data_IF_011343320818
#
_entry.id   IF_011343320818
#
_cell.length_a   1.000
_cell.length_b   1.000
_cell.length_c   1.000
_cell.angle_alpha   90.00
_cell.angle_beta   90.00
_cell.angle_gamma   90.00
#
_symmetry.space_group_name_H-M   'P 1'
#
loop_
_entity.id
_entity.type
_entity.pdbx_description
1 polymer ?
#
# COMPACT_ATOMS: atom_id res chain seq x y z
N UNK A 1 53.27 -3.64 -1.07
CA UNK A 1 52.08 -3.46 -1.23
C UNK A 1 50.67 -3.02 -0.61
N UNK A 2 50.33 -2.02 -0.12
CA UNK A 2 49.10 -2.23 1.05
C UNK A 2 47.99 -2.01 -0.01
N UNK A 3 47.56 -3.04 0.05
CA UNK A 3 46.06 -3.08 -0.79
C UNK A 3 45.27 -2.50 0.15
N UNK A 4 44.84 -1.63 -0.68
CA UNK A 4 43.50 -0.27 -0.46
C UNK A 4 42.68 -1.38 -0.08
N UNK A 5 42.02 -1.16 1.32
CA UNK A 5 40.71 -1.78 1.66
C UNK A 5 39.70 -1.48 0.79
N UNK A 6 38.81 -1.88 -0.05
CA UNK A 6 37.66 -1.51 -0.87
C UNK A 6 36.75 -1.74 -0.22
N UNK A 7 35.46 -1.16 -0.56
CA UNK A 7 33.91 -1.97 0.09
C UNK A 7 33.75 -3.21 -0.52
N UNK A 8 34.56 -2.96 -2.06
CA UNK A 8 34.31 -4.42 -2.65
C UNK A 8 35.05 -5.69 -1.89
N UNK A 9 36.01 -5.79 -1.19
CA UNK A 9 36.39 -6.75 -0.60
C UNK A 9 36.14 -7.40 1.06
N UNK A 10 35.41 -6.24 1.54
CA UNK A 10 34.34 -6.36 2.39
C UNK A 10 33.55 -7.91 2.97
N UNK A 11 33.31 -8.44 4.03
CA UNK A 11 32.88 -10.02 4.15
C UNK A 11 30.94 -9.65 3.56
N UNK A 12 30.46 -10.70 3.22
CA UNK A 12 28.76 -10.42 3.08
C UNK A 12 28.35 -9.71 3.96
N UNK A 13 28.68 -10.40 5.29
CA UNK A 13 27.39 -10.09 6.77
C UNK A 13 27.73 -8.59 7.01
N UNK A 14 28.90 -8.08 6.98
CA UNK A 14 29.27 -6.47 7.30
C UNK A 14 28.25 -5.55 6.09
N UNK A 15 28.60 -6.17 4.74
CA UNK A 15 27.88 -5.54 3.36
C UNK A 15 26.45 -5.33 3.65
N UNK A 16 25.96 -6.77 3.88
CA UNK A 16 24.55 -6.69 4.40
C UNK A 16 23.86 -6.09 5.87
N UNK A 17 24.88 -5.93 6.56
CA UNK A 17 24.95 -4.96 7.71
C UNK A 17 24.47 -3.45 7.29
N UNK A 18 25.84 -3.39 6.48
CA UNK A 18 25.92 -1.44 5.93
C UNK A 18 24.20 -1.46 5.00
N UNK A 19 24.00 -2.11 4.47
CA UNK A 19 22.96 -1.96 3.21
C UNK A 19 21.51 -1.86 4.29
N UNK A 20 21.62 -2.49 5.87
CA UNK A 20 20.46 -2.52 6.36
C UNK A 20 19.87 -1.44 6.88
N UNK A 21 21.28 -0.45 7.57
CA UNK A 21 21.25 0.55 7.94
C UNK A 21 21.11 1.61 7.12
N UNK A 22 21.54 1.71 5.83
CA UNK A 22 21.25 2.44 4.85
C UNK A 22 20.01 2.31 4.42
N UNK A 23 18.94 1.29 4.03
CA UNK A 23 17.94 1.35 3.65
C UNK A 23 16.68 1.67 5.05
N UNK A 24 17.06 1.70 6.16
CA UNK A 24 16.22 1.73 7.29
C UNK A 24 16.34 3.28 8.23
N UNK A 25 17.57 4.05 8.02
CA UNK A 25 17.61 5.22 7.95
C UNK A 25 16.73 6.04 8.62
N UNK A 26 15.67 5.99 7.45
CA UNK A 26 13.92 6.25 7.45
C UNK A 26 13.27 5.41 7.50
N UNK A 27 12.64 5.49 8.31
CA UNK A 27 11.36 4.13 8.85
C UNK A 27 10.33 4.06 7.48
N UNK A 28 9.72 5.46 7.41
CA UNK A 28 8.55 5.96 6.17
C UNK A 28 9.28 5.74 4.58
N UNK A 29 8.48 5.56 4.24
CA UNK A 29 8.71 5.37 2.95
C UNK A 29 9.31 3.79 2.00
N UNK A 30 9.78 4.39 0.70
CA UNK A 30 10.98 3.13 0.00
C UNK A 30 12.24 3.13 0.67
N UNK A 31 13.06 1.99 0.73
CA UNK A 31 14.67 2.48 1.07
C UNK A 31 15.25 3.00 0.29
N UNK A 32 15.38 4.18 -0.02
CA UNK A 32 16.04 5.21 -0.59
C UNK A 32 17.41 5.11 -0.68
N UNK A 33 18.08 4.58 -0.08
CA UNK A 33 19.91 4.38 1.29
C UNK A 33 19.98 3.34 -0.31
N UNK A 34 19.16 2.58 -0.39
CA UNK A 34 19.47 1.19 -1.32
C UNK A 34 20.51 1.14 -2.81
N UNK A 35 19.42 2.51 -3.51
CA UNK A 35 19.81 2.43 -4.69
C UNK A 35 21.30 3.19 -4.96
N UNK A 36 21.75 4.08 -4.10
CA UNK A 36 22.59 4.31 -4.48
C UNK A 36 23.60 3.72 -4.36
N UNK A 37 23.60 2.55 -3.25
CA UNK A 37 24.92 1.51 -2.69
C UNK A 37 24.67 0.96 -4.43
N UNK A 38 23.81 0.00 -4.90
CA UNK A 38 23.91 -0.91 -5.79
C UNK A 38 24.24 -0.12 -6.90
N UNK A 39 23.89 0.86 -7.29
CA UNK A 39 25.00 1.62 -8.58
C UNK A 39 26.41 1.97 -8.64
N UNK A 40 27.09 1.84 -7.16
CA UNK A 40 28.88 2.07 -6.80
C UNK A 40 29.02 1.10 -7.52
N UNK A 41 28.86 -0.39 -7.66
CA UNK A 41 30.01 -1.44 -7.87
C UNK A 41 29.46 -2.67 -8.85
N UNK A 42 29.34 -3.06 -9.72
CA UNK A 42 28.92 -4.50 -10.36
C UNK A 42 29.15 -5.56 -9.45
N UNK A 43 30.08 -5.53 -8.36
CA UNK A 43 30.76 -7.12 -7.64
C UNK A 43 30.05 -6.99 -6.38
N UNK A 44 29.63 -5.31 -5.68
CA UNK A 44 28.39 -5.12 -4.56
C UNK A 44 26.92 -4.99 -5.63
N UNK A 45 26.87 -4.89 -6.47
CA UNK A 45 25.52 -4.98 -7.15
C UNK A 45 25.09 -6.36 -6.68
N UNK A 46 26.49 -7.38 -7.85
CA UNK A 46 25.75 -9.16 -7.48
C UNK A 46 25.94 -9.72 -6.18
N UNK A 47 25.95 -9.09 -5.19
CA UNK A 47 26.16 -9.55 -3.90
C UNK A 47 24.76 -9.16 -3.03
N UNK A 48 24.19 -8.07 -3.53
CA UNK A 48 23.35 -7.49 -2.82
C UNK A 48 22.06 -7.33 -3.62
N UNK A 49 21.75 -8.18 -4.85
CA UNK A 49 20.78 -8.03 -5.68
C UNK A 49 19.73 -8.73 -5.17
N UNK A 50 18.26 -8.24 -5.11
CA UNK A 50 17.18 -8.70 -4.36
C UNK A 50 16.69 -10.81 -4.65
N UNK A 51 17.03 -10.69 -5.88
CA UNK A 51 16.67 -11.88 -6.31
C UNK A 51 17.75 -13.10 -5.51
N UNK A 52 18.95 -12.83 -5.22
CA UNK A 52 20.08 -13.05 -4.86
C UNK A 52 19.84 -13.08 -3.16
N UNK A 53 19.43 -12.34 -2.44
CA UNK A 53 19.70 -12.09 -1.10
C UNK A 53 18.66 -11.74 -0.56
N UNK A 54 17.66 -12.42 -0.95
CA UNK A 54 16.07 -12.20 0.00
C UNK A 54 16.17 -12.09 1.32
N UNK A 55 17.23 -12.76 2.30
CA UNK A 55 17.28 -12.71 3.46
C UNK A 55 17.54 -10.73 4.03
N UNK A 56 18.62 -10.10 3.43
CA UNK A 56 17.91 -8.94 3.56
C UNK A 56 17.06 -8.16 3.26
N UNK A 57 16.18 -8.14 2.44
CA UNK A 57 15.21 -7.51 2.01
C UNK A 57 14.04 -7.94 2.79
N UNK A 58 14.00 -9.06 3.50
CA UNK A 58 13.05 -9.88 4.23
C UNK A 58 13.25 -9.00 5.58
N UNK A 59 14.60 -8.70 5.78
CA UNK A 59 14.88 -7.35 7.14
C UNK A 59 14.45 -6.43 7.10
N UNK A 60 14.41 -5.86 6.25
CA UNK A 60 14.46 -4.69 5.77
C UNK A 60 12.60 -4.32 5.59
N UNK A 61 12.20 -5.23 4.99
CA UNK A 61 10.60 -5.45 5.37
C UNK A 61 9.81 -5.41 6.84
N UNK A 62 10.67 -5.99 7.86
CA UNK A 62 10.01 -6.05 9.03
C UNK A 62 10.34 -5.27 9.85
N UNK A 63 11.79 -4.45 9.16
CA UNK A 63 11.64 -3.20 10.00
C UNK A 63 10.93 -2.09 9.16
N UNK A 64 10.54 -2.04 8.15
CA UNK A 64 9.15 -1.14 7.59
C UNK A 64 7.87 -0.78 7.75
N UNK A 65 7.40 -2.60 7.86
CA UNK A 65 6.11 -2.80 7.97
C UNK A 65 5.57 -3.93 9.19
N UNK A 66 4.27 -3.78 9.22
CA UNK A 66 4.38 -5.16 10.46
C UNK A 66 4.05 -6.31 9.89
N UNK A 67 4.56 -7.46 10.56
CA UNK A 67 4.58 -8.37 10.15
C UNK A 67 3.97 -9.16 10.98
N UNK A 68 3.50 -8.99 12.50
CA UNK A 68 3.36 -9.61 13.41
C UNK A 68 1.74 -10.41 12.86
N UNK A 69 1.33 -9.77 12.24
CA UNK A 69 -0.24 -10.30 12.20
C UNK A 69 0.03 -11.24 10.70
N UNK A 70 0.55 -11.17 10.42
CA UNK A 70 0.84 -12.26 8.61
C UNK A 70 1.25 -13.15 9.38
N UNK A 71 2.29 -13.62 10.28
CA UNK A 71 3.06 -14.62 10.79
C UNK A 71 2.24 -15.20 11.69
N UNK A 72 1.22 -14.56 12.58
CA UNK A 72 0.06 -15.25 13.45
C UNK A 72 -1.12 -15.67 12.57
N UNK A 73 -1.33 -15.41 11.51
CA UNK A 73 -2.50 -16.02 10.43
C UNK A 73 -1.69 -16.84 9.42
N UNK A 74 -0.78 -16.77 8.75
CA UNK A 74 -0.40 -17.49 7.71
C UNK A 74 0.59 -18.11 7.73
N UNK A 75 1.23 -18.55 8.99
CA UNK A 75 2.47 -19.01 9.48
C UNK A 75 3.79 -18.79 8.72
N UNK A 76 4.98 -19.57 9.33
CA UNK A 76 6.98 -19.27 8.63
C UNK A 76 5.98 -19.78 7.31
N UNK A 77 5.24 -20.90 6.92
CA UNK A 77 5.58 -21.47 5.83
C UNK A 77 5.23 -20.34 4.41
N UNK A 78 4.50 -19.58 4.46
CA UNK A 78 3.92 -18.51 4.06
C UNK A 78 4.88 -16.82 4.29
N UNK A 79 5.56 -16.80 4.82
CA UNK A 79 6.29 -15.90 5.38
C UNK A 79 7.78 -16.19 5.14
N UNK A 80 8.45 -16.45 4.08
CA UNK A 80 9.74 -16.65 3.58
C UNK A 80 9.94 -15.71 3.47
N UNK A 81 11.34 -15.48 3.13
CA UNK A 81 12.15 -14.29 2.83
C UNK A 81 12.07 -13.80 1.66
N UNK A 82 12.10 -14.67 0.71
CA UNK A 82 11.63 -14.84 -0.83
C UNK A 82 10.12 -13.63 -0.61
N UNK A 83 8.97 -14.37 -0.66
CA UNK A 83 7.89 -13.39 -0.10
C UNK A 83 7.98 -12.12 0.64
N UNK A 84 8.40 -11.95 1.97
CA UNK A 84 8.91 -11.19 2.16
C UNK A 84 9.53 -9.67 1.32
N UNK A 85 10.39 -10.16 0.81
CA UNK A 85 11.29 -9.32 -0.37
C UNK A 85 10.43 -8.75 -1.35
N UNK A 86 9.47 -9.45 -1.92
CA UNK A 86 8.37 -9.73 -2.67
C UNK A 86 7.41 -8.21 -2.75
N UNK A 87 7.25 -8.56 -1.60
CA UNK A 87 6.10 -7.92 -0.66
C UNK A 87 6.88 -6.37 -0.09
N UNK A 88 7.71 -6.49 -0.17
CA UNK A 88 8.32 -4.97 0.19
C UNK A 88 8.77 -3.78 -1.10
N UNK A 89 8.96 -4.78 -2.33
CA UNK A 89 8.89 -3.96 -3.40
C UNK A 89 7.23 -3.95 -3.85
N UNK A 90 6.14 -4.58 -3.64
CA UNK A 90 5.11 -4.65 -3.79
C UNK A 90 4.28 -3.19 -3.23
N UNK A 91 4.66 -3.31 -1.74
CA UNK A 91 4.05 -2.42 -0.93
C UNK A 91 4.94 -0.69 -1.09
N UNK A 92 6.14 -0.89 -1.72
CA UNK A 92 6.53 0.27 -1.59
C UNK A 92 6.12 0.85 -3.60
N UNK A 93 6.18 -0.14 -4.07
CA UNK A 93 5.79 0.43 -5.70
C UNK A 93 3.86 0.96 -5.34
N UNK A 94 3.04 0.75 -4.42
CA UNK A 94 2.01 0.79 -4.63
C UNK A 94 1.65 2.48 -3.46
N UNK A 95 2.71 2.44 -2.98
CA UNK A 95 2.84 4.12 -1.67
C UNK A 95 3.33 4.78 -2.45
N UNK A 96 4.19 4.40 -3.52
CA UNK A 96 4.77 5.52 -4.58
C UNK A 96 3.58 6.02 -5.17
N UNK A 97 2.72 5.02 -5.78
CA UNK A 97 1.85 5.12 -6.90
C UNK A 97 0.64 6.45 -6.18
N UNK A 98 0.16 5.90 -4.11
CA UNK A 98 -0.78 6.87 -3.95
C UNK A 98 0.33 8.20 -3.36
N UNK A 99 1.11 7.93 -2.96
CA UNK A 99 1.76 9.37 -3.09
C UNK A 99 1.67 10.40 -4.04
N UNK A 100 1.70 9.98 -5.05
CA UNK A 100 1.78 10.58 -6.37
C UNK A 100 0.73 10.99 -7.21
N UNK A 101 -0.92 10.74 -6.37
CA UNK A 101 -2.13 10.84 -6.33
C UNK A 101 -2.43 10.38 -8.02
N UNK A 102 -1.55 8.88 -8.35
CA UNK A 102 -2.30 8.23 -9.57
C UNK A 102 -3.26 7.68 -9.15
N UNK A 103 -4.30 7.42 -10.12
CA UNK A 103 -5.22 6.50 -10.38
C UNK A 103 -6.74 7.05 -9.18
N UNK A 104 -6.50 8.00 -8.44
CA UNK A 104 -7.33 8.77 -7.83
C UNK A 104 -8.35 9.20 -8.26
N UNK A 105 -8.26 9.89 -9.73
CA UNK A 105 -8.82 10.86 -10.93
C UNK A 105 -8.90 10.10 -12.10
N UNK A 106 -9.62 9.90 -12.69
CA UNK A 106 -10.23 9.35 -13.99
C UNK A 106 -9.38 10.63 -15.20
N UNK A 107 -9.28 10.16 -16.17
CA UNK A 107 -8.85 11.13 -17.40
C UNK A 107 -9.85 11.98 -17.89
N UNK A 108 -11.30 11.25 -17.79
CA UNK A 108 -12.40 11.69 -18.71
C UNK A 108 -13.53 10.81 -17.48
N UNK A 109 -14.82 11.01 -17.69
CA UNK A 109 -15.83 10.26 -17.24
C UNK A 109 -16.09 8.69 -17.83
N UNK A 110 -15.29 8.89 -19.37
CA UNK A 110 -16.03 7.46 -20.11
C UNK A 110 -14.78 6.52 -19.98
N UNK A 111 -13.47 7.19 -19.20
CA UNK A 111 -12.31 6.51 -19.12
C UNK A 111 -12.09 5.06 -18.43
N UNK A 112 -12.26 4.21 -18.91
CA UNK A 112 -11.80 2.55 -18.17
C UNK A 112 -11.23 3.09 -16.91
N UNK A 113 -11.12 2.17 -15.91
CA UNK A 113 -10.82 2.24 -14.52
C UNK A 113 -8.88 1.87 -14.80
N UNK A 114 -8.31 2.13 -14.05
CA UNK A 114 -6.37 1.83 -13.85
C UNK A 114 -6.85 0.28 -13.83
N UNK A 115 -5.42 -0.12 -14.67
CA UNK A 115 -5.49 -1.53 -14.42
C UNK A 115 -5.22 -1.94 -12.50
N UNK A 116 -4.50 -1.00 -12.08
CA UNK A 116 -3.68 -0.93 -10.66
C UNK A 116 -4.81 -0.20 -9.99
N UNK A 117 -5.79 -0.04 -10.10
CA UNK A 117 -6.92 0.31 -8.94
C UNK A 117 -7.06 -0.74 -8.15
N UNK A 118 -7.66 -1.34 -8.60
CA UNK A 118 -8.10 -2.50 -7.85
C UNK A 118 -7.10 -3.33 -6.71
N UNK A 119 -5.92 -3.29 -6.84
CA UNK A 119 -4.72 -3.95 -6.52
C UNK A 119 -3.87 -2.88 -5.79
N UNK A 120 -4.15 -1.55 -6.08
CA UNK A 120 -3.84 -1.03 -4.56
C UNK A 120 -4.63 -0.79 -3.66
N UNK A 121 -6.11 -0.54 -3.72
CA UNK A 121 -7.10 -0.32 -3.09
C UNK A 121 -7.10 -1.98 -2.09
N UNK A 122 -6.92 -2.70 -2.71
CA UNK A 122 -6.73 -4.41 -1.85
C UNK A 122 -5.68 -3.95 -0.87
N UNK A 123 -4.61 -3.71 -1.75
CA UNK A 123 -2.98 -4.06 -0.98
C UNK A 123 -3.21 -2.92 0.25
N UNK A 124 -3.78 -1.63 0.14
CA UNK A 124 -3.79 -0.45 1.10
C UNK A 124 -4.58 -1.11 2.49
N UNK A 125 -5.89 -1.86 1.95
CA UNK A 125 -6.97 -2.64 2.69
C UNK A 125 -5.80 -3.86 4.06
N UNK A 126 -5.73 -4.26 2.75
CA UNK A 126 -4.61 -5.46 3.53
C UNK A 126 -3.81 -5.12 4.59
N UNK A 127 -3.19 -4.12 4.44
CA UNK A 127 -2.16 -3.33 5.12
C UNK A 127 -2.97 -2.53 6.22
N UNK A 128 -4.11 -2.03 6.16
CA UNK A 128 -5.00 -1.84 7.17
C UNK A 128 -5.44 -3.07 8.53
N UNK A 129 -5.83 -3.97 7.92
CA UNK A 129 -6.34 -4.71 8.49
C UNK A 129 -4.64 -5.57 9.36
N UNK A 130 -3.39 -5.76 8.58
CA UNK A 130 -2.56 -6.16 9.50
C UNK A 130 -1.95 -5.31 10.52
N UNK A 131 -2.60 -4.50 10.47
CA UNK A 131 -1.69 -3.07 10.99
C UNK A 131 -1.57 -3.17 12.48
N UNK A 132 -0.27 -3.48 13.08
CA UNK A 132 0.21 -2.87 14.10
C UNK A 132 1.01 -1.70 14.70
N UNK A 133 0.91 -0.40 13.88
CA UNK A 133 1.06 0.83 13.86
C UNK A 133 2.09 1.14 12.69
N UNK A 134 2.77 0.11 11.92
CA UNK A 134 3.87 0.69 10.96
C UNK A 134 3.06 0.50 10.02
N UNK A 135 2.34 0.18 8.96
CA UNK A 135 1.46 -0.34 8.12
C UNK A 135 0.50 1.33 7.80
N UNK A 136 -0.16 1.78 8.87
CA UNK A 136 -0.83 3.20 8.80
C UNK A 136 0.20 4.24 8.75
N UNK A 137 1.10 3.82 9.24
CA UNK A 137 2.05 5.44 9.29
C UNK A 137 2.80 4.94 7.94
N UNK A 138 2.76 4.20 7.30
CA UNK A 138 3.30 4.00 5.32
C UNK A 138 2.12 4.91 5.08
N UNK A 139 0.61 4.19 5.00
CA UNK A 139 -0.21 5.00 3.94
C UNK A 139 -0.47 6.51 4.44
N UNK A 140 0.01 6.92 5.74
CA UNK A 140 -0.76 8.20 6.14
C UNK A 140 0.04 8.73 6.07
N UNK A 141 1.53 9.29 6.97
CA UNK A 141 2.59 9.98 6.74
C UNK A 141 3.25 9.74 5.25
N UNK A 142 3.98 8.47 4.93
CA UNK A 142 4.03 8.88 3.95
C UNK A 142 3.45 8.75 2.60
N UNK A 143 2.43 8.09 2.24
CA UNK A 143 1.36 8.05 0.78
C UNK A 143 0.59 9.11 0.82
N UNK A 144 -0.09 9.76 2.11
CA UNK A 144 -0.68 10.81 1.90
C UNK A 144 -2.38 10.07 1.26
N UNK A 145 -2.78 8.68 2.19
CA UNK A 145 -3.29 8.56 1.69
C UNK A 145 -5.11 8.89 1.97
N UNK A 146 -5.76 10.00 2.46
CA UNK A 146 -6.49 10.62 2.75
C UNK A 146 -6.53 11.70 1.66
N UNK A 147 -5.47 12.22 1.34
CA UNK A 147 -5.56 13.03 0.38
C UNK A 147 -5.82 12.13 -0.88
N UNK A 148 -5.03 11.45 -1.04
CA UNK A 148 -6.04 10.50 -2.14
C UNK A 148 -7.35 9.79 -2.18
N UNK A 149 -7.70 9.27 -1.11
CA UNK A 149 -8.98 9.02 -0.87
C UNK A 149 -10.11 9.91 -1.05
N UNK A 150 -9.63 11.64 -0.89
CA UNK A 150 -10.23 12.62 -0.84
C UNK A 150 -10.64 12.74 -2.62
N UNK A 151 -10.07 12.83 -2.96
CA UNK A 151 -9.50 12.70 -4.60
C UNK A 151 -11.26 11.69 -5.11
N UNK A 152 -10.54 10.61 -4.66
CA UNK A 152 -10.81 9.29 -5.47
C UNK A 152 -12.45 8.86 -5.20
N UNK A 153 -13.03 9.85 -3.94
CA UNK A 153 -14.62 9.98 -3.51
C UNK A 153 -15.39 11.42 -3.80
N UNK A 154 -14.33 12.19 -3.51
CA UNK A 154 -15.18 13.71 -3.86
C UNK A 154 -14.80 14.47 -4.82
N UNK A 155 -13.83 14.15 -5.59
CA UNK A 155 -13.45 15.25 -7.21
C UNK A 155 -14.55 14.37 -8.10
N UNK A 156 -15.17 15.63 -8.69
CA UNK A 156 -16.04 15.13 -9.78
C UNK A 156 -15.96 14.19 -10.89
N UNK A 157 -14.77 14.32 -11.26
CA UNK A 157 -13.75 12.89 -11.84
C UNK A 157 -13.02 12.05 -11.05
N UNK A 158 -13.57 11.73 -9.68
CA UNK A 158 -12.93 10.41 -8.94
C UNK A 158 -13.30 9.41 -9.59
N UNK A 159 -12.14 8.36 -8.99
CA UNK A 159 -12.04 7.05 -9.30
C UNK A 159 -13.50 6.44 -9.03
N UNK A 160 -14.18 6.63 -8.20
CA UNK A 160 -15.28 6.02 -7.11
C UNK A 160 -16.61 6.31 -8.21
N UNK A 161 -16.88 7.31 -8.98
CA UNK A 161 -17.82 8.05 -9.73
C UNK A 161 -19.02 8.85 -8.88
N UNK A 162 -18.70 8.78 -7.47
CA UNK A 162 -19.35 8.96 -6.43
C UNK A 162 -20.55 10.06 -6.62
N UNK A 163 -19.59 11.11 -6.95
CA UNK A 163 -20.05 12.20 -7.12
C UNK A 163 -21.09 12.63 -8.33
N UNK A 164 -20.94 11.80 -9.67
CA UNK A 164 -21.62 11.51 -10.27
C UNK A 164 -23.35 10.86 -10.10
N UNK A 165 -22.89 9.96 -9.78
CA UNK A 165 -24.10 8.64 -9.04
C UNK A 165 -25.02 9.64 -8.21
N UNK A 166 -24.50 10.55 -7.10
CA UNK A 166 -24.77 11.46 -6.35
C UNK A 166 -26.45 12.81 -6.95
N UNK A 167 -25.78 13.26 -8.15
CA UNK A 167 -26.10 14.04 -9.03
C UNK A 167 -27.58 13.12 -9.45
N UNK A 168 -27.16 11.85 -9.95
CA UNK A 168 -28.40 11.11 -11.16
C UNK A 168 -29.21 10.51 -10.20
N UNK A 169 -28.84 10.28 -8.45
CA UNK A 169 -29.74 10.14 -7.69
C UNK A 169 -29.86 8.28 -7.85
N UNK A 170 -28.85 7.96 -8.09
CA UNK A 170 -28.73 6.32 -8.45
C UNK A 170 -27.82 5.94 -6.67
N UNK A 171 -28.07 4.49 -7.06
CA UNK A 171 -27.50 3.97 -5.49
C UNK A 171 -25.89 3.70 -6.01
N UNK A 172 -24.75 3.81 -5.60
CA UNK A 172 -23.24 3.49 -5.79
C UNK A 172 -23.07 1.62 -6.12
N UNK A 173 -22.52 1.40 -7.54
CA UNK A 173 -23.02 -0.11 -7.91
C UNK A 173 -21.63 -0.97 -6.65
N UNK A 174 -22.03 -2.04 -6.36
CA UNK A 174 -21.94 -3.10 -5.28
C UNK A 174 -20.61 -3.61 -6.36
N UNK A 175 -19.56 -3.43 -6.04
CA UNK A 175 -17.89 -3.34 -6.31
C UNK A 175 -17.17 -3.57 -5.45
N UNK A 176 -15.81 -4.13 -5.77
CA UNK A 176 -14.95 -4.98 -4.44
C UNK A 176 -13.84 -3.32 -4.29
N UNK A 177 -14.06 -2.06 -5.37
CA UNK A 177 -13.44 -1.18 -5.70
C UNK A 177 -13.88 0.04 -4.20
N UNK A 178 -15.18 -0.01 -4.50
CA UNK A 178 -15.96 1.17 -3.55
C UNK A 178 -15.88 0.75 -2.41
N UNK A 179 -16.11 -1.07 -2.31
CA UNK A 179 -15.53 -1.28 -0.84
C UNK A 179 -14.65 -1.30 0.01
N UNK A 180 -13.59 -1.29 -0.56
CA UNK A 180 -12.19 -1.30 0.11
C UNK A 180 -11.92 0.40 -0.14
N UNK A 181 -12.50 1.18 -0.77
CA UNK A 181 -12.33 2.75 -0.65
C UNK A 181 -12.74 2.89 0.58
N UNK A 182 -13.88 2.61 0.58
CA UNK A 182 -15.23 2.96 1.78
C UNK A 182 -14.39 2.34 3.35
N UNK A 183 -13.81 1.33 3.41
CA UNK A 183 -13.40 0.87 4.12
C UNK A 183 -11.78 1.68 4.98
N UNK A 184 -11.48 1.62 3.75
CA UNK A 184 -9.92 2.66 3.78
C UNK A 184 -10.31 4.02 4.23
N UNK A 185 -11.64 4.50 3.82
CA UNK A 185 -12.09 5.92 4.09
C UNK A 185 -12.12 5.89 5.91
N UNK A 186 -12.98 4.85 5.91
CA UNK A 186 -13.23 5.09 7.40
C UNK A 186 -12.14 4.51 8.44
N UNK A 187 -11.45 3.75 8.05
CA UNK A 187 -9.90 3.61 8.95
C UNK A 187 -9.08 5.37 9.21
N UNK A 188 -8.92 5.82 8.33
CA UNK A 188 -8.19 6.70 7.90
C UNK A 188 -9.15 7.84 8.27
N UNK A 189 -10.12 8.27 7.83
CA UNK A 189 -10.87 9.50 8.51
C UNK A 189 -10.23 10.14 9.86
N UNK A 190 -10.40 11.61 9.61
CA UNK A 190 -9.74 12.54 10.20
C UNK A 190 -11.36 13.45 10.80
N UNK A 191 -12.11 13.34 11.70
CA UNK A 191 -13.59 13.96 12.20
C UNK A 191 -13.12 14.87 11.83
N UNK A 192 -12.14 15.95 12.70
CA UNK A 192 -11.46 16.59 12.75
C UNK A 192 -11.26 17.94 11.93
N UNK A 193 -11.59 16.87 10.20
CA UNK A 193 -10.43 17.87 9.41
C UNK A 193 -11.80 18.48 8.47
N UNK A 194 -13.29 18.07 9.35
CA UNK A 194 -14.26 18.01 8.35
C UNK A 194 -15.05 18.74 8.76
N UNK A 195 -15.05 20.32 8.36
CA UNK A 195 -16.08 21.46 8.95
C UNK A 195 -17.27 21.12 8.09
N UNK A 196 -18.48 21.30 9.33
CA UNK A 196 -19.60 21.50 8.34
C UNK A 196 -20.09 22.56 7.82
N UNK A 197 -18.71 23.90 7.79
CA UNK A 197 -19.33 25.20 6.81
C UNK A 197 -18.34 24.64 5.05
N UNK A 198 -17.81 23.72 5.01
CA UNK A 198 -17.32 23.34 3.94
C UNK A 198 -17.78 22.18 2.94
N UNK A 199 -17.72 22.67 1.59
CA UNK A 199 -18.24 21.84 0.73
C UNK A 199 -17.96 20.10 0.63
N UNK A 200 -16.54 20.12 0.67
CA UNK A 200 -15.93 18.84 0.64
C UNK A 200 -16.38 18.26 1.87
N UNK A 201 -16.68 18.68 3.38
CA UNK A 201 -17.28 18.23 4.18
C UNK A 201 -18.84 17.48 3.85
N UNK A 202 -19.25 18.97 3.33
CA UNK A 202 -20.90 18.24 2.98
C UNK A 202 -20.48 16.95 1.77
N UNK A 203 -19.88 16.72 0.77
CA UNK A 203 -19.76 15.89 -0.11
C UNK A 203 -19.63 14.33 0.82
N UNK A 204 -18.04 14.39 1.41
CA UNK A 204 -18.08 13.34 2.22
C UNK A 204 -19.60 13.04 3.21
N UNK A 205 -20.16 13.74 3.49
CA UNK A 205 -21.33 13.11 4.44
C UNK A 205 -22.66 13.05 3.67
N UNK A 206 -22.77 13.78 2.31
CA UNK A 206 -23.53 12.99 1.52
C UNK A 206 -23.70 11.49 1.04
N UNK A 207 -22.20 11.12 0.80
CA UNK A 207 -21.69 9.73 0.15
C UNK A 207 -20.96 8.88 1.15
N UNK A 208 -21.21 9.12 2.64
CA UNK A 208 -21.32 7.93 3.95
C UNK A 208 -22.88 7.93 4.06
N UNK A 209 -23.56 9.08 3.70
CA UNK A 209 -24.92 8.91 4.00
C UNK A 209 -25.66 7.85 2.71
N UNK A 210 -25.31 7.99 1.51
CA UNK A 210 -25.50 6.60 0.37
C UNK A 210 -25.39 5.51 0.65
N UNK A 211 -24.26 5.45 0.97
CA UNK A 211 -23.03 4.16 1.49
C UNK A 211 -23.99 3.85 2.81
N UNK A 212 -24.17 4.13 3.68
CA UNK A 212 -24.64 3.68 5.12
C UNK A 212 -26.20 3.13 4.95
N UNK A 213 -26.98 4.05 4.49
CA UNK A 213 -28.30 3.76 3.40
C UNK A 213 -28.34 2.39 2.45
N UNK A 214 -27.28 2.54 1.69
CA UNK A 214 -26.97 1.26 0.90
C UNK A 214 -26.31 0.09 0.94
N UNK A 215 -26.34 -0.06 2.42
CA UNK A 215 -25.50 -0.82 3.29
C UNK A 215 -26.15 -2.48 2.54
N UNK A 216 -27.52 -2.46 2.70
CA UNK A 216 -28.14 -3.49 2.06
C UNK A 216 -27.46 -4.02 0.63
N UNK A 217 -27.22 -3.24 0.31
CA UNK A 217 -27.11 -3.27 -1.33
C UNK A 217 -25.53 -4.00 -1.73
N UNK A 218 -24.54 -3.31 -0.90
CA UNK A 218 -23.31 -3.07 -1.08
C UNK A 218 -23.13 -4.51 0.33
N UNK A 219 -22.28 -5.46 -0.47
CA UNK A 219 -21.82 -6.43 0.19
C UNK A 219 -20.93 -5.83 1.26
N UNK A 220 -21.14 -6.56 2.74
CA UNK A 220 -20.45 -6.09 3.84
C UNK A 220 -19.42 -7.49 3.15
N UNK A 221 -18.18 -6.95 3.55
CA UNK A 221 -17.30 -7.98 3.49
C UNK A 221 -16.92 -9.19 3.95
N UNK A 222 -18.06 -9.36 4.77
CA UNK A 222 -17.92 -10.56 5.51
C UNK A 222 -17.87 -12.29 4.56
N UNK A 223 -18.39 -11.55 3.22
CA UNK A 223 -18.27 -13.26 2.03
C UNK A 223 -17.36 -12.83 1.34
N UNK A 224 -16.08 -11.98 1.10
CA UNK A 224 -14.97 -12.21 1.09
C UNK A 224 -13.88 -12.64 1.45
N UNK A 225 -14.16 -12.89 2.95
CA UNK A 225 -13.18 -13.70 3.81
C UNK A 225 -13.34 -15.48 3.99
N UNK A 226 -14.17 -16.08 2.69
CA UNK A 226 -13.45 -17.41 2.71
C UNK A 226 -12.02 -17.23 2.85
N UNK A 227 -11.36 -17.58 4.00
CA UNK A 227 -9.77 -17.58 4.09
C UNK A 227 -9.20 -18.50 3.40
N UNK A 228 -9.79 -19.42 2.97
CA UNK A 228 -9.63 -20.36 2.04
C UNK A 228 -9.43 -20.25 0.76
N UNK A 229 -9.91 -19.07 0.15
CA UNK A 229 -9.56 -18.33 -1.09
C UNK A 229 -8.40 -17.92 -1.46
N UNK A 230 -7.78 -16.95 -0.06
CA UNK A 230 -6.52 -16.24 -0.13
C UNK A 230 -5.57 -17.66 0.19
N UNK A 231 -5.81 -18.68 -0.14
CA UNK A 231 -4.65 -19.76 0.47
C UNK A 231 -4.25 -20.49 -0.69
N UNK A 232 -5.04 -20.08 -2.64
CA UNK A 232 -4.71 -20.61 -3.07
C UNK A 232 -3.97 -19.57 -4.05
N UNK A 233 -2.64 -19.33 -4.04
CA UNK A 233 -1.82 -19.04 -5.49
C UNK A 233 -1.55 -20.30 -6.08
N UNK A 234 -1.79 -20.17 -7.62
CA UNK A 234 -0.82 -21.43 -8.39
C UNK A 234 0.36 -22.02 -8.34
N UNK A 235 0.56 -23.72 -7.81
CA UNK A 235 1.66 -24.00 -7.58
C UNK A 235 2.40 -23.32 -9.02
N UNK A 236 3.83 -23.26 -8.62
CA UNK A 236 4.50 -22.95 -9.82
C UNK A 236 4.93 -23.99 -10.88
#
# INVERSE_FOLDING_TARGET
MTESATLATVPQEVLEHIVFFSATESFLGPPSGLVPLLLTNRKIYSRLNISDNHHIYARIFAQKFDTGAVFRWLGPERTTSCILAAELQRRCFYLKRIRARSDSILQSMDADDSPFLHELLFLAYTMMVENEGKNERQLKEFANMDTWLRDFWFHDLGASRAVGSTIDEAWLPDNDILSFGMWLFWFLLRPAIYNKEDQESWNASSILKVFALGAHKVRPYEQLLSWTEMLTIPSA
#
